data_IF_356381196496
#
_entry.id   IF_356381196496
#
_cell.length_a   1.000
_cell.length_b   1.000
_cell.length_c   1.000
_cell.angle_alpha   90.00
_cell.angle_beta   90.00
_cell.angle_gamma   90.00
#
_symmetry.space_group_name_H-M   'P 1'
#
loop_
_entity.id
_entity.type
_entity.pdbx_description
1 polymer ?
#
# COMPACT_ATOMS: atom_id res chain seq x y z
N UNK A 1 58.00 -18.48 -46.39
CA UNK A 1 56.35 -17.87 -46.25
C UNK A 1 56.21 -16.35 -46.77
N UNK A 2 55.46 -15.96 -47.36
CA UNK A 2 55.55 -14.82 -47.92
C UNK A 2 54.60 -13.97 -47.04
N UNK A 3 55.18 -12.78 -47.19
CA UNK A 3 54.27 -11.48 -46.77
C UNK A 3 54.92 -10.34 -47.85
N UNK A 4 54.15 -10.45 -48.85
CA UNK A 4 53.41 -9.09 -49.64
C UNK A 4 53.16 -7.96 -48.91
N UNK A 5 53.63 -6.85 -49.45
CA UNK A 5 53.05 -5.07 -49.49
C UNK A 5 51.88 -5.10 -49.55
N UNK A 6 51.29 -3.92 -48.56
CA UNK A 6 50.72 -2.71 -49.14
C UNK A 6 50.41 -1.50 -48.34
N UNK A 7 50.29 -0.60 -48.58
CA UNK A 7 49.68 0.63 -48.02
C UNK A 7 48.61 0.88 -47.59
N UNK A 8 48.34 2.25 -47.00
CA UNK A 8 47.16 2.65 -45.70
C UNK A 8 45.89 2.47 -47.26
N UNK A 9 44.48 2.97 -46.68
CA UNK A 9 43.79 4.18 -45.92
C UNK A 9 43.46 4.47 -44.52
N UNK A 10 43.25 5.48 -43.86
CA UNK A 10 42.67 6.36 -43.22
C UNK A 10 41.08 6.30 -43.38
N UNK A 11 40.27 5.44 -42.77
CA UNK A 11 39.08 4.85 -43.03
C UNK A 11 38.50 5.22 -41.94
N UNK A 12 38.07 6.77 -41.68
CA UNK A 12 37.03 7.86 -41.06
C UNK A 12 35.63 6.82 -40.92
N UNK A 13 35.00 5.91 -40.51
CA UNK A 13 33.85 5.47 -40.40
C UNK A 13 32.59 6.06 -39.03
N UNK A 14 32.28 6.98 -39.13
CA UNK A 14 31.08 7.24 -39.01
C UNK A 14 30.45 7.04 -37.72
N UNK A 15 30.35 7.62 -36.62
CA UNK A 15 29.88 7.11 -35.58
C UNK A 15 28.08 7.85 -35.95
N UNK A 16 27.80 6.62 -36.23
CA UNK A 16 26.29 6.74 -36.65
C UNK A 16 25.33 5.76 -35.36
N UNK A 17 25.15 6.48 -34.47
CA UNK A 17 23.72 6.76 -33.86
C UNK A 17 23.59 5.45 -32.70
N UNK A 18 24.61 4.79 -32.08
CA UNK A 18 24.12 4.28 -30.68
C UNK A 18 23.11 5.10 -30.03
N UNK A 19 21.59 4.68 -30.54
CA UNK A 19 20.94 5.61 -30.17
C UNK A 19 19.24 5.22 -30.55
N UNK A 20 18.74 3.88 -29.98
CA UNK A 20 17.26 3.70 -29.39
C UNK A 20 17.16 2.80 -28.66
N UNK A 21 17.60 2.09 -27.91
CA UNK A 21 17.08 1.14 -26.95
C UNK A 21 17.03 1.51 -25.47
N UNK A 22 17.06 2.16 -25.05
CA UNK A 22 16.98 3.23 -23.42
C UNK A 22 15.95 3.33 -23.18
N UNK A 23 14.42 3.22 -23.48
CA UNK A 23 13.11 3.44 -23.26
C UNK A 23 12.51 2.62 -22.49
N UNK A 24 13.18 1.36 -22.42
CA UNK A 24 12.66 0.01 -21.29
C UNK A 24 12.78 0.71 -19.98
N UNK A 25 11.93 0.88 -18.73
CA UNK A 25 11.71 0.39 -17.55
C UNK A 25 12.15 1.94 -16.78
N UNK A 26 10.76 2.88 -17.44
CA UNK A 26 10.05 3.72 -16.63
C UNK A 26 9.50 2.34 -15.07
N UNK A 27 10.03 2.85 -13.83
CA UNK A 27 9.34 2.23 -13.00
C UNK A 27 7.57 1.82 -13.10
N UNK A 28 6.83 1.01 -13.26
CA UNK A 28 5.43 1.15 -13.05
C UNK A 28 5.48 1.24 -11.74
N UNK A 29 4.56 1.97 -11.18
CA UNK A 29 4.29 2.68 -9.69
C UNK A 29 4.89 1.66 -8.92
N UNK A 30 5.92 1.58 -7.77
CA UNK A 30 5.94 1.04 -6.51
C UNK A 30 4.94 0.86 -5.82
N UNK A 31 4.16 -0.52 -6.23
CA UNK A 31 3.26 -0.89 -5.10
C UNK A 31 3.61 -0.44 -3.53
N UNK A 32 2.70 0.43 -3.09
CA UNK A 32 3.14 0.74 -1.86
C UNK A 32 3.27 0.00 -1.43
N UNK A 33 4.34 -0.30 -0.14
CA UNK A 33 4.24 -1.84 0.46
C UNK A 33 4.04 -1.55 2.14
N UNK A 34 3.20 -2.33 2.68
CA UNK A 34 2.37 -2.28 4.07
C UNK A 34 3.67 -1.42 4.86
N UNK A 35 3.13 -0.29 5.60
CA UNK A 35 4.26 0.47 6.13
C UNK A 35 4.99 -0.28 7.57
N UNK A 36 3.99 -1.27 8.15
CA UNK A 36 3.74 -2.18 9.11
C UNK A 36 3.63 -3.76 9.16
N UNK A 37 3.65 -4.42 9.83
CA UNK A 37 3.47 -6.00 9.23
C UNK A 37 2.29 -6.23 11.06
N UNK A 38 2.16 -5.09 11.92
CA UNK A 38 1.60 -5.17 12.51
C UNK A 38 -0.30 -5.31 12.18
N UNK A 39 -0.78 -5.71 12.89
CA UNK A 39 -2.69 -5.82 12.42
C UNK A 39 -3.39 -4.61 12.55
N UNK A 40 -4.27 -3.97 11.99
CA UNK A 40 -5.22 -2.93 11.94
C UNK A 40 -6.38 -3.53 12.46
N UNK A 41 -6.24 -3.44 13.66
CA UNK A 41 -7.58 -3.86 14.68
C UNK A 41 -8.91 -2.74 14.53
N UNK A 42 -9.89 -3.42 13.39
CA UNK A 42 -11.44 -3.44 13.35
C UNK A 42 -12.08 -3.18 13.94
N UNK A 43 -13.06 -2.28 14.60
CA UNK A 43 -13.99 -2.84 15.79
C UNK A 43 -15.67 -3.48 15.02
N UNK A 44 -15.75 -4.46 15.97
CA UNK A 44 -17.07 -4.99 15.46
C UNK A 44 -17.87 -5.10 16.11
N UNK A 45 -19.11 -4.85 15.40
CA UNK A 45 -20.23 -4.25 16.55
C UNK A 45 -21.62 -5.43 16.30
N UNK A 46 -22.65 -5.66 16.79
CA UNK A 46 -23.58 -6.69 16.87
C UNK A 46 -24.77 -6.22 15.67
N UNK A 47 -24.63 -5.21 15.10
CA UNK A 47 -25.59 -5.04 13.85
C UNK A 47 -25.11 -5.18 12.23
N UNK A 48 -26.12 -5.41 11.69
CA UNK A 48 -25.48 -6.14 10.30
C UNK A 48 -24.84 -4.76 9.70
N UNK A 49 -24.97 -3.93 9.28
CA UNK A 49 -24.72 -2.58 8.66
C UNK A 49 -23.32 -2.18 9.01
N UNK A 50 -23.03 -2.39 10.16
CA UNK A 50 -21.60 -2.36 10.63
C UNK A 50 -20.57 -3.67 10.24
N UNK A 51 -21.39 -4.51 10.61
CA UNK A 51 -20.37 -5.68 10.27
C UNK A 51 -20.04 -5.85 8.42
N UNK A 52 -20.85 -5.28 7.98
CA UNK A 52 -20.80 -5.35 6.25
C UNK A 52 -19.69 -4.23 5.98
N UNK A 53 -19.83 -3.16 6.70
CA UNK A 53 -19.10 -2.08 5.68
C UNK A 53 -17.62 -2.51 6.60
N UNK A 54 -17.49 -2.73 8.11
CA UNK A 54 -16.37 -3.43 8.32
C UNK A 54 -15.59 -4.15 8.01
N UNK A 55 -16.02 -5.52 7.22
CA UNK A 55 -15.54 -6.35 6.66
C UNK A 55 -15.10 -6.32 4.90
N UNK A 56 -16.22 -5.05 4.47
CA UNK A 56 -15.47 -4.62 3.11
C UNK A 56 -13.83 -3.56 3.26
N UNK A 57 -14.42 -2.81 4.29
CA UNK A 57 -12.56 -2.27 4.66
C UNK A 57 -11.60 -3.22 5.19
N UNK A 58 -11.85 -4.11 6.12
CA UNK A 58 -10.68 -5.24 6.00
C UNK A 58 -10.30 -5.63 4.63
N UNK A 59 -11.36 -5.70 3.67
CA UNK A 59 -10.82 -6.65 2.54
C UNK A 59 -10.07 -5.46 1.79
N UNK A 60 -10.54 -4.24 1.31
CA UNK A 60 -9.86 -3.41 0.66
C UNK A 60 -8.13 -3.19 1.27
N UNK A 61 -8.31 -3.50 2.93
CA UNK A 61 -6.74 -3.13 3.73
C UNK A 61 -6.15 -4.50 3.42
N UNK A 62 -6.70 -5.56 3.11
CA UNK A 62 -5.90 -6.49 3.12
C UNK A 62 -5.62 -7.21 1.32
N UNK A 63 -6.22 -6.23 0.58
CA UNK A 63 -5.94 -6.56 -0.65
C UNK A 63 -4.61 -5.30 -1.08
N UNK A 64 -4.61 -4.18 0.06
CA UNK A 64 -3.66 -3.23 0.10
C UNK A 64 -2.19 -4.03 0.51
N UNK A 65 -2.13 -5.18 1.31
CA UNK A 65 -1.13 -5.87 1.75
C UNK A 65 -0.99 -5.91 3.36
N UNK A 66 -2.09 -5.15 4.40
CA UNK A 66 -1.66 -4.93 5.67
C UNK A 66 -2.67 -5.80 5.71
N UNK A 67 -2.12 -6.59 7.28
CA UNK A 67 -2.78 -7.71 8.38
C UNK A 67 -3.74 -6.72 8.92
N UNK A 68 -5.31 -7.41 8.61
CA UNK A 68 -6.76 -6.95 9.45
C UNK A 68 -6.69 -7.78 11.13
N UNK A 69 -7.11 -7.19 11.81
CA UNK A 69 -7.45 -8.23 12.64
C UNK A 69 -9.05 -7.67 12.93
N UNK A 70 -9.82 -8.40 13.28
CA UNK A 70 -11.57 -7.94 13.47
C UNK A 70 -11.69 -8.30 15.53
N UNK A 71 -12.23 -7.57 15.73
CA UNK A 71 -12.10 -7.22 17.52
C UNK A 71 -13.77 -6.77 17.43
N UNK A 72 -14.54 -7.96 18.24
CA UNK A 72 -15.75 -7.63 19.08
C UNK A 72 -15.73 -6.59 20.21
N UNK A 73 -15.91 -5.30 20.09
CA UNK A 73 -16.04 -4.21 20.96
C UNK A 73 -17.57 -4.14 21.42
N UNK A 74 -18.09 -3.39 22.79
CA UNK A 74 -19.27 -2.92 23.16
C UNK A 74 -19.02 -1.68 22.08
N UNK A 75 -20.06 -0.79 22.12
CA UNK A 75 -20.36 0.57 21.41
C UNK A 75 -19.98 1.55 22.16
N UNK A 76 -19.62 1.88 23.37
CA UNK A 76 -19.67 2.56 24.43
C UNK A 76 -18.09 2.13 24.47
N UNK A 77 -17.76 1.32 24.82
CA UNK A 77 -16.20 0.86 25.99
C UNK A 77 -15.36 1.05 24.72
N UNK A 78 -15.41 0.68 23.32
CA UNK A 78 -14.85 1.05 22.53
C UNK A 78 -13.85 2.05 22.30
N UNK A 79 -14.58 3.39 22.93
CA UNK A 79 -13.87 4.32 22.60
C UNK A 79 -12.17 4.58 23.69
N UNK A 80 -12.54 4.04 24.90
CA UNK A 80 -11.32 3.54 25.67
C UNK A 80 -10.35 2.93 25.06
N UNK A 81 -10.84 1.84 24.22
CA UNK A 81 -9.74 0.74 23.39
C UNK A 81 -9.43 1.80 22.61
N UNK A 82 -9.91 2.60 21.97
CA UNK A 82 -9.96 3.56 20.63
C UNK A 82 -8.24 4.73 21.31
N UNK A 83 -8.81 5.42 22.22
CA UNK A 83 -7.83 6.21 22.71
C UNK A 83 -6.62 5.51 23.84
N UNK A 84 -6.61 4.12 23.90
CA UNK A 84 -5.29 3.54 24.51
C UNK A 84 -4.68 2.82 23.20
N UNK A 85 -4.93 2.86 21.92
CA UNK A 85 -4.32 2.17 21.04
C UNK A 85 -5.17 0.11 20.78
N UNK A 86 -5.72 -0.04 21.82
CA UNK A 86 -6.02 -1.62 21.89
C UNK A 86 -6.68 -1.77 20.37
N UNK A 87 -7.69 -1.11 20.02
CA UNK A 87 -8.31 -0.63 18.78
C UNK A 87 -7.69 0.77 17.83
N UNK A 88 -8.22 0.40 16.50
CA UNK A 88 -7.26 1.05 15.88
C UNK A 88 -8.36 2.22 14.60
N UNK A 89 -9.44 1.22 14.47
CA UNK A 89 -10.51 2.09 13.65
C UNK A 89 -11.80 1.51 13.84
N UNK A 90 -12.55 2.33 14.61
CA UNK A 90 -13.88 1.85 14.38
C UNK A 90 -14.77 2.84 13.18
N UNK A 91 -15.21 2.20 12.50
CA UNK A 91 -16.27 2.00 10.70
C UNK A 91 -17.61 3.23 11.22
N UNK A 92 -18.23 3.02 11.85
CA UNK A 92 -19.38 3.47 11.99
C UNK A 92 -19.61 4.04 13.84
N UNK A 93 -19.79 5.44 13.49
CA UNK A 93 -20.07 6.02 14.98
C UNK A 93 -21.21 6.97 15.09
N UNK A 94 -21.77 7.06 15.76
CA UNK A 94 -23.16 7.78 15.52
C UNK A 94 -22.90 8.98 16.84
N UNK A 95 -22.95 9.71 16.03
CA UNK A 95 -22.63 11.15 17.08
C UNK A 95 -24.10 11.12 18.34
N UNK A 96 -25.14 11.50 18.20
CA UNK A 96 -26.17 10.85 18.72
C UNK A 96 -26.22 10.51 20.14
N UNK A 97 -25.28 9.27 20.08
CA UNK A 97 -25.30 8.19 20.85
C UNK A 97 -23.30 7.99 21.82
N UNK A 98 -22.45 8.50 20.90
CA UNK A 98 -21.23 8.31 21.05
C UNK A 98 -20.87 9.91 21.33
N UNK A 99 -21.10 10.96 21.25
CA UNK A 99 -20.53 12.36 21.54
C UNK A 99 -19.90 12.44 22.55
N UNK A 100 -20.74 12.42 23.77
CA UNK A 100 -20.32 12.40 25.62
C UNK A 100 -19.23 11.45 25.58
N UNK A 101 -19.02 10.40 24.76
CA UNK A 101 -17.46 9.35 24.96
C UNK A 101 -16.46 9.71 24.16
N UNK A 102 -16.63 10.34 22.84
CA UNK A 102 -15.95 11.02 22.33
C UNK A 102 -15.25 11.80 23.05
N UNK A 103 -15.73 12.81 23.34
CA UNK A 103 -15.60 14.36 24.11
C UNK A 103 -14.49 14.11 25.44
N UNK A 104 -14.49 12.52 26.19
CA UNK A 104 -13.73 12.29 27.33
C UNK A 104 -12.20 12.18 27.00
#
# INVERSE_FOLDING_TARGET
MHRCKRLAPSLARSALGLGLAALAFAPVGAAAQAESADPIKLTLHDWTGQLITTQIMGEVLQKAGYNVEYVQADYLAQFAGLKTGDLHVAMEIWETTGREAMDE
#
